data_IF_220343868136
#
_entry.id   IF_220343868136
#
_cell.length_a   1.000
_cell.length_b   1.000
_cell.length_c   1.000
_cell.angle_alpha   90.00
_cell.angle_beta   90.00
_cell.angle_gamma   90.00
#
_symmetry.space_group_name_H-M   'P 1'
#
loop_
_entity.id
_entity.type
_entity.pdbx_description
1 polymer ?
#
# COMPACT_ATOMS: atom_id res chain seq x y z
N UNK A 1 5.50 -13.89 15.57
CA UNK A 1 6.27 -13.55 14.18
C UNK A 1 5.59 -12.78 13.87
N UNK A 2 5.92 -12.05 13.50
CA UNK A 2 5.74 -10.97 11.95
C UNK A 2 5.18 -11.59 10.98
N UNK A 3 4.48 -11.81 10.17
CA UNK A 3 4.43 -12.38 8.63
C UNK A 3 3.90 -11.25 8.29
N UNK A 4 5.32 -10.54 7.15
CA UNK A 4 5.08 -9.38 6.11
C UNK A 4 4.25 -10.04 5.41
N UNK A 5 2.88 -9.22 4.77
CA UNK A 5 2.58 -9.63 3.50
C UNK A 5 3.27 -8.53 2.04
N UNK A 6 3.64 -9.23 1.17
CA UNK A 6 4.08 -8.10 0.04
C UNK A 6 3.28 -8.63 -0.93
N UNK A 7 2.80 -7.95 -1.76
CA UNK A 7 2.12 -7.60 -2.81
C UNK A 7 2.51 -6.42 -4.29
N UNK A 8 2.63 -7.16 -4.76
CA UNK A 8 3.73 -6.15 -6.08
C UNK A 8 2.72 -5.59 -7.31
N UNK A 9 2.69 -4.66 -7.63
CA UNK A 9 1.83 -3.90 -8.76
C UNK A 9 2.69 -3.74 -9.87
N UNK A 10 2.40 -4.32 -11.18
CA UNK A 10 3.54 -3.72 -12.09
C UNK A 10 3.31 -2.62 -12.65
N UNK A 11 4.55 -1.74 -12.94
CA UNK A 11 3.97 -0.82 -13.83
C UNK A 11 2.82 -0.66 -14.90
N UNK A 12 2.08 -0.29 -14.90
CA UNK A 12 0.63 -0.11 -15.99
C UNK A 12 1.17 0.91 -17.23
N UNK A 13 2.04 0.62 -18.58
CA UNK A 13 1.86 1.85 -19.10
C UNK A 13 0.79 2.06 -19.25
N UNK A 14 0.40 3.71 -19.08
CA UNK A 14 -0.82 3.81 -19.47
C UNK A 14 -0.60 4.70 -20.87
N UNK A 15 -0.88 3.67 -21.55
CA UNK A 15 -1.18 4.52 -22.96
C UNK A 15 -1.72 5.54 -23.12
N UNK A 16 -1.33 6.31 -24.17
CA UNK A 16 -1.77 7.35 -24.22
C UNK A 16 -2.47 8.30 -25.42
N UNK A 17 -3.48 9.10 -25.44
CA UNK A 17 -4.65 9.01 -26.40
C UNK A 17 -4.13 10.82 -26.68
N UNK A 18 -3.43 10.58 -27.91
CA UNK A 18 -3.44 11.67 -29.45
C UNK A 18 -4.92 12.07 -29.66
N UNK A 19 -4.68 12.98 -30.16
CA UNK A 19 -5.73 14.08 -30.85
C UNK A 19 -5.91 15.12 -31.25
N UNK A 20 -4.88 15.92 -32.52
CA UNK A 20 -5.36 16.65 -33.58
C UNK A 20 -4.94 18.06 -33.34
N UNK A 21 -4.06 18.36 -34.17
CA UNK A 21 -4.04 19.40 -35.24
C UNK A 21 -3.82 21.19 -35.13
N UNK A 22 -3.10 21.84 -35.29
CA UNK A 22 -3.31 23.21 -35.91
C UNK A 22 -2.09 24.02 -35.30
N UNK A 23 -1.56 24.22 -36.95
CA UNK A 23 0.18 25.05 -36.86
C UNK A 23 0.68 26.24 -35.93
N UNK A 24 1.49 26.94 -36.55
CA UNK A 24 2.07 27.91 -36.59
C UNK A 24 2.78 28.69 -35.68
N UNK A 25 3.94 29.03 -35.71
CA UNK A 25 4.99 30.15 -35.18
C UNK A 25 5.36 29.72 -34.29
N UNK A 26 6.99 30.08 -34.76
CA UNK A 26 8.13 30.26 -33.84
C UNK A 26 7.97 31.05 -32.62
N UNK A 27 9.19 31.08 -32.01
CA UNK A 27 10.03 31.79 -30.79
C UNK A 27 9.87 31.31 -29.35
N UNK A 28 11.65 31.71 -29.34
CA UNK A 28 12.67 30.73 -27.88
C UNK A 28 11.87 31.49 -26.46
N UNK A 29 12.26 30.35 -25.47
CA UNK A 29 12.06 31.26 -24.25
C UNK A 29 10.72 30.77 -23.37
N UNK A 30 11.09 29.83 -22.24
CA UNK A 30 10.50 29.53 -20.69
C UNK A 30 9.63 28.36 -20.86
N UNK A 31 10.09 27.09 -20.93
CA UNK A 31 9.86 25.98 -20.40
C UNK A 31 8.80 25.37 -19.20
N UNK A 32 7.74 26.05 -19.20
CA UNK A 32 6.76 25.57 -17.87
C UNK A 32 5.70 25.63 -18.26
N UNK A 33 4.45 24.53 -17.32
CA UNK A 33 4.59 23.70 -16.69
C UNK A 33 4.37 22.38 -17.29
N UNK A 34 5.51 21.61 -17.41
CA UNK A 34 4.67 19.75 -17.15
C UNK A 34 4.73 19.63 -15.34
N UNK A 35 3.43 19.56 -15.37
CA UNK A 35 3.12 18.62 -14.17
C UNK A 35 2.06 17.82 -14.62
N UNK A 36 2.19 16.27 -13.89
CA UNK A 36 2.68 15.26 -14.90
C UNK A 36 1.89 14.40 -14.61
N UNK A 37 2.27 13.25 -15.68
CA UNK A 37 2.05 11.91 -15.54
C UNK A 37 1.22 11.22 -14.40
N UNK A 38 -0.30 10.40 -14.01
CA UNK A 38 -0.46 9.84 -12.79
C UNK A 38 -0.62 8.22 -13.03
N UNK A 39 0.01 7.78 -12.36
CA UNK A 39 0.00 6.24 -12.03
C UNK A 39 -0.81 6.22 -11.37
N UNK A 40 -2.20 5.07 -11.34
CA UNK A 40 -2.67 4.55 -10.60
C UNK A 40 -2.80 3.36 -10.53
N UNK A 41 -3.39 2.75 -9.52
CA UNK A 41 -3.05 1.28 -8.94
C UNK A 41 -3.82 0.80 -7.78
N UNK A 42 -4.03 -0.37 -7.31
CA UNK A 42 -4.65 -0.87 -6.12
C UNK A 42 -3.92 -2.12 -5.50
N UNK A 43 -3.50 -2.20 -4.56
CA UNK A 43 -2.81 -3.16 -3.63
C UNK A 43 -4.18 -4.01 -2.96
N UNK A 44 -4.25 -5.35 -3.36
CA UNK A 44 -5.65 -6.07 -2.60
C UNK A 44 -4.93 -7.29 -1.63
N UNK A 45 -4.80 -6.68 -0.73
CA UNK A 45 -4.21 -8.01 0.31
C UNK A 45 -5.31 -9.01 1.14
N UNK A 46 -6.61 -8.70 0.33
CA UNK A 46 -7.55 -9.49 0.99
C UNK A 46 -7.99 -10.96 -0.52
N UNK A 47 -7.50 -10.50 -1.35
CA UNK A 47 -6.94 -11.14 -2.50
C UNK A 47 -6.15 -12.05 -2.41
N UNK A 48 -5.26 -11.50 -1.12
CA UNK A 48 -3.77 -12.68 -1.12
C UNK A 48 -3.72 -13.16 0.26
N UNK A 49 -5.57 -13.23 0.65
CA UNK A 49 -5.50 -13.82 1.99
C UNK A 49 -5.66 -13.18 3.51
N UNK A 50 -5.77 -11.97 3.35
CA UNK A 50 -5.61 -11.13 4.53
C UNK A 50 -6.81 -10.98 4.61
N UNK A 51 -7.32 -11.34 5.69
CA UNK A 51 -9.20 -11.14 6.98
C UNK A 51 -8.67 -9.65 7.89
N UNK A 52 -9.95 -8.98 7.11
CA UNK A 52 -9.76 -7.20 7.70
C UNK A 52 -10.76 -7.52 8.57
N UNK A 53 -11.35 -8.60 9.25
CA UNK A 53 -12.27 -9.27 10.17
C UNK A 53 -11.83 -9.97 11.37
N UNK A 54 -10.69 -10.43 10.96
CA UNK A 54 -9.82 -11.27 12.47
C UNK A 54 -8.43 -10.81 12.15
N UNK A 55 -7.71 -9.99 11.24
CA UNK A 55 -6.67 -9.42 11.42
C UNK A 55 -6.18 -8.04 11.29
N UNK A 56 -5.04 -7.36 11.83
CA UNK A 56 -4.92 -5.99 11.84
C UNK A 56 -3.52 -5.84 11.20
N UNK A 57 -3.44 -4.37 9.87
CA UNK A 57 -2.05 -3.60 9.64
C UNK A 57 -1.70 -2.92 10.96
N UNK A 58 -0.92 -3.12 11.51
CA UNK A 58 -0.22 -2.38 12.47
C UNK A 58 1.16 -1.03 11.54
N UNK A 59 1.54 -1.31 10.44
CA UNK A 59 2.07 -0.62 9.48
C UNK A 59 2.53 -0.84 8.34
N UNK A 60 2.84 -0.02 7.75
CA UNK A 60 3.03 -0.48 6.13
C UNK A 60 3.57 0.31 5.11
N UNK A 61 4.48 0.20 4.40
CA UNK A 61 5.28 1.15 3.72
C UNK A 61 5.20 0.47 2.23
N UNK A 62 5.62 1.31 0.62
CA UNK A 62 5.50 1.36 -0.65
C UNK A 62 7.16 1.48 -1.11
N UNK A 63 7.65 0.29 -1.65
CA UNK A 63 9.06 0.46 -2.24
C UNK A 63 8.32 0.66 -3.57
N UNK A 64 8.49 1.70 -4.29
CA UNK A 64 8.69 2.34 -5.40
C UNK A 64 9.87 2.14 -6.52
N UNK A 65 9.63 1.27 -7.54
CA UNK A 65 11.01 1.28 -8.90
C UNK A 65 10.80 2.50 -9.52
N UNK A 66 11.65 3.50 -9.79
CA UNK A 66 11.33 4.54 -10.40
C UNK A 66 12.59 4.56 -11.33
N UNK A 67 12.75 4.92 -12.57
CA UNK A 67 13.62 5.31 -13.26
C UNK A 67 13.41 6.83 -13.83
N UNK A 68 14.42 7.99 -13.71
CA UNK A 68 15.09 8.82 -14.46
C UNK A 68 15.08 8.42 -16.00
N UNK A 69 14.30 8.84 -17.02
CA UNK A 69 14.55 8.68 -18.29
C UNK A 69 15.35 8.81 -19.11
N UNK A 70 16.33 10.00 -18.38
CA UNK A 70 18.01 10.28 -18.77
C UNK A 70 17.40 11.28 -20.15
N UNK A 71 16.77 12.81 -19.31
CA UNK A 71 16.81 13.84 -20.08
C UNK A 71 18.13 14.40 -20.50
N UNK A 72 18.51 14.95 -21.61
CA UNK A 72 19.54 15.55 -22.18
C UNK A 72 19.94 16.62 -21.30
N UNK A 73 21.08 17.17 -21.05
CA UNK A 73 21.34 18.29 -19.98
C UNK A 73 21.14 19.48 -20.51
N UNK A 74 20.70 20.32 -19.53
CA UNK A 74 20.61 19.84 -18.31
C UNK A 74 19.81 19.06 -17.65
N UNK A 75 19.80 18.23 -16.29
CA UNK A 75 19.27 16.92 -16.30
C UNK A 75 18.01 17.75 -15.38
N UNK A 76 16.88 17.22 -15.80
CA UNK A 76 15.95 18.54 -15.11
C UNK A 76 15.49 17.81 -13.61
N UNK A 77 15.28 18.49 -12.38
CA UNK A 77 15.05 17.95 -11.20
C UNK A 77 13.58 17.30 -11.27
N UNK A 78 13.55 15.85 -10.36
CA UNK A 78 12.24 15.04 -10.72
C UNK A 78 11.61 14.90 -9.63
N UNK A 79 10.45 15.68 -9.60
CA UNK A 79 9.79 15.32 -7.95
C UNK A 79 8.52 14.85 -8.06
N UNK A 80 7.28 14.02 -6.93
CA UNK A 80 6.86 13.51 -6.77
C UNK A 80 6.14 12.99 -5.63
N UNK A 81 4.74 13.22 -5.81
CA UNK A 81 3.96 13.16 -4.46
C UNK A 81 3.19 11.28 -4.28
N UNK A 82 3.29 10.69 -3.31
CA UNK A 82 2.42 9.75 -3.22
C UNK A 82 1.07 9.74 -2.64
N UNK A 83 -0.19 9.37 -3.21
CA UNK A 83 -1.16 9.67 -2.90
C UNK A 83 -1.60 8.07 -2.02
N UNK A 84 -1.94 7.55 -0.79
CA UNK A 84 -2.05 6.20 -0.40
C UNK A 84 -2.79 6.25 0.20
N UNK A 85 -4.54 5.87 0.50
CA UNK A 85 -5.52 5.32 1.08
C UNK A 85 -6.19 6.83 1.67
N UNK A 86 -6.30 7.60 0.59
CA UNK A 86 -6.57 9.13 0.20
C UNK A 86 -5.51 10.18 1.37
N UNK A 87 -4.88 10.01 1.70
CA UNK A 87 -2.91 10.93 1.98
C UNK A 87 -2.33 10.97 1.60
N UNK A 88 -2.18 12.31 0.97
CA UNK A 88 -0.81 12.27 0.12
C UNK A 88 0.37 12.95 0.75
N UNK A 89 1.70 11.95 0.39
CA UNK A 89 2.83 12.35 0.88
C UNK A 89 3.52 13.41 0.90
N UNK A 90 4.53 14.05 1.28
CA UNK A 90 5.19 15.27 1.51
C UNK A 90 5.83 14.63 -0.06
N UNK A 91 6.16 15.91 -1.09
CA UNK A 91 6.98 15.63 -2.14
C UNK A 91 8.33 14.97 -1.79
N UNK A 92 8.57 14.55 -2.87
CA UNK A 92 10.12 13.59 -2.99
C UNK A 92 10.65 13.54 -4.10
N UNK A 93 11.95 13.60 -4.15
CA UNK A 93 12.44 14.01 -5.75
C UNK A 93 12.94 12.72 -6.10
N UNK A 94 12.58 12.13 -7.13
CA UNK A 94 12.53 11.12 -7.95
C UNK A 94 14.10 10.64 -8.39
N UNK A 95 14.66 9.59 -8.37
CA UNK A 95 16.18 8.57 -8.53
C UNK A 95 15.54 7.41 -9.28
N UNK A 96 16.72 7.23 -10.09
CA UNK A 96 16.82 5.62 -10.62
C UNK A 96 17.15 4.80 -9.16
N UNK A 97 16.29 3.52 -9.13
CA UNK A 97 16.31 2.80 -8.32
C UNK A 97 14.65 2.44 -7.70
N UNK A 98 14.62 2.55 -6.13
CA UNK A 98 13.92 1.90 -5.33
C UNK A 98 13.73 3.02 -3.92
N UNK A 99 12.88 3.48 -4.10
CA UNK A 99 12.02 4.66 -3.31
C UNK A 99 10.74 4.28 -2.12
N UNK A 100 11.41 4.30 -1.01
CA UNK A 100 10.52 3.53 0.02
C UNK A 100 9.71 5.21 0.87
N UNK A 101 8.32 4.61 0.64
CA UNK A 101 7.28 5.85 1.42
C UNK A 101 6.24 5.06 1.68
N UNK A 102 6.41 5.88 3.17
CA UNK A 102 5.01 5.43 4.56
C UNK A 102 4.50 5.30 4.43
N UNK A 103 3.26 4.31 4.44
CA UNK A 103 1.58 4.93 4.30
C UNK A 103 1.22 5.07 5.59
N UNK A 104 0.99 6.38 5.64
CA UNK A 104 0.92 7.52 6.31
C UNK A 104 -0.85 6.93 7.36
N UNK A 105 -2.34 6.41 6.55
CA UNK A 105 -3.47 6.03 7.13
C UNK A 105 -3.44 4.81 6.68
N UNK A 106 -3.72 3.72 7.69
CA UNK A 106 -3.93 2.34 7.49
C UNK A 106 -5.10 1.97 7.37
N UNK A 107 -6.15 2.95 7.45
CA UNK A 107 -7.60 2.84 7.37
C UNK A 107 -8.34 1.92 6.55
N UNK A 108 -7.90 2.58 5.30
CA UNK A 108 -8.52 1.73 4.37
C UNK A 108 -7.74 0.07 3.98
N UNK A 109 -6.93 -0.15 4.53
CA UNK A 109 -6.03 -1.51 4.73
C UNK A 109 -6.68 -2.31 5.32
N UNK A 110 -6.98 -1.74 6.97
CA UNK A 110 -7.42 -2.34 7.82
C UNK A 110 -8.69 -2.75 7.77
N UNK A 111 -9.40 -1.54 6.96
CA UNK A 111 -11.02 -1.82 6.96
C UNK A 111 -11.33 -2.50 5.69
N UNK A 112 -10.96 -2.57 4.55
CA UNK A 112 -11.06 -3.07 3.05
C UNK A 112 -10.45 -3.97 2.85
N UNK A 113 -9.28 -4.19 3.54
CA UNK A 113 -8.01 -5.05 2.96
C UNK A 113 -7.31 -4.44 1.55
N UNK A 114 -7.81 -3.12 1.23
CA UNK A 114 -7.36 -2.53 0.18
C UNK A 114 -6.49 -1.09 -0.09
N UNK A 115 -5.79 -1.31 -0.83
CA UNK A 115 -5.02 0.36 -0.83
C UNK A 115 -5.28 0.91 -2.43
N UNK A 116 -5.69 1.53 -2.50
CA UNK A 116 -5.61 2.33 -3.60
C UNK A 116 -4.52 3.85 -3.78
N UNK A 117 -3.70 3.44 -4.60
CA UNK A 117 -2.48 4.47 -4.52
C UNK A 117 -2.37 4.90 -5.78
N UNK A 118 -2.19 6.63 -5.84
CA UNK A 118 -1.71 7.18 -7.34
C UNK A 118 -0.60 7.88 -7.05
N UNK A 119 0.37 7.35 -7.60
CA UNK A 119 1.73 7.93 -7.93
C UNK A 119 1.50 9.68 -8.79
N UNK A 120 1.79 10.72 -8.50
CA UNK A 120 2.03 11.90 -9.33
C UNK A 120 3.41 12.55 -9.56
N UNK A 121 4.00 12.66 -10.70
CA UNK A 121 5.09 13.45 -11.02
C UNK A 121 4.43 15.00 -10.41
N UNK A 122 5.44 15.76 -9.90
CA UNK A 122 4.84 17.22 -9.56
C UNK A 122 6.16 18.20 -10.18
N UNK A 123 7.25 17.40 -10.99
CA UNK A 123 7.91 18.29 -11.46
C UNK A 123 9.05 17.12 -12.72
N UNK A 124 9.36 17.71 -13.61
CA UNK A 124 9.65 16.56 -15.30
C UNK A 124 8.67 15.87 -15.23
N UNK A 125 9.11 14.08 -15.47
CA UNK A 125 8.83 12.95 -16.03
C UNK A 125 9.62 12.03 -15.22
N UNK A 126 9.60 10.70 -15.50
CA UNK A 126 9.81 9.82 -14.98
C UNK A 126 9.24 8.28 -15.49
N UNK A 127 9.71 7.44 -15.12
CA UNK A 127 9.45 5.94 -15.61
C UNK A 127 8.63 5.67 -14.26
N UNK A 128 7.38 5.19 -14.08
CA UNK A 128 6.95 4.10 -13.35
C UNK A 128 7.15 2.80 -13.73
N UNK A 129 8.13 1.76 -12.89
CA UNK A 129 8.63 0.31 -12.95
C UNK A 129 7.69 -0.59 -12.54
N UNK A 130 7.51 -0.18 -11.01
CA UNK A 130 6.15 -1.07 -10.48
C UNK A 130 6.28 -0.46 -8.90
N UNK A 131 5.79 -1.11 -8.03
CA UNK A 131 5.43 -0.94 -7.12
C UNK A 131 5.08 -2.01 -5.73
N UNK A 132 6.07 -2.41 -4.23
CA UNK A 132 5.73 -3.38 -3.68
C UNK A 132 5.46 -3.05 -2.82
N UNK A 133 3.91 -3.45 -2.02
CA UNK A 133 3.48 -2.88 -0.21
C UNK A 133 4.35 -4.10 0.36
N UNK A 134 4.69 -3.07 1.14
CA UNK A 134 5.17 -4.31 2.81
C UNK A 134 4.50 -4.16 3.78
N UNK A 135 3.38 -4.84 4.11
CA UNK A 135 2.98 -4.62 5.08
C UNK A 135 3.05 -5.51 6.76
N UNK A 136 2.59 -4.95 7.61
CA UNK A 136 2.98 -5.63 8.94
C UNK A 136 1.95 -5.83 9.19
N UNK A 137 1.20 -7.67 9.30
CA UNK A 137 0.13 -8.15 10.28
C UNK A 137 0.46 -7.61 11.85
N UNK A 138 -0.49 -7.32 12.67
CA UNK A 138 -0.68 -8.04 13.82
C UNK A 138 -1.96 -9.23 13.91
N UNK A 139 -1.45 -10.06 14.81
CA UNK A 139 -2.39 -11.02 15.67
C UNK A 139 -2.50 -10.66 16.70
N UNK A 140 -3.61 -10.08 17.11
CA UNK A 140 -4.20 -10.21 18.34
C UNK A 140 -4.44 -11.66 18.93
N UNK A 141 -3.67 -11.94 19.75
CA UNK A 141 -4.06 -13.07 20.63
C UNK A 141 -5.08 -13.38 21.30
N UNK A 142 -6.72 -13.64 20.93
CA UNK A 142 -7.87 -13.78 21.24
C UNK A 142 -7.24 -14.52 22.72
N UNK A 143 -7.41 -14.19 24.16
CA UNK A 143 -7.09 -15.04 25.17
C UNK A 143 -8.58 -15.81 25.46
N UNK A 144 -7.95 -17.31 25.31
CA UNK A 144 -9.09 -18.37 25.13
C UNK A 144 -10.15 -17.86 26.48
N UNK A 145 -11.28 -17.33 25.56
CA UNK A 145 -12.51 -17.35 26.93
C UNK A 145 -12.34 -17.43 27.81
N UNK A 146 -12.67 -17.39 28.91
CA UNK A 146 -13.17 -17.90 30.89
C UNK A 146 -13.92 -18.61 30.69
N UNK A 147 -14.61 -18.68 29.39
CA UNK A 147 -15.63 -19.82 29.60
C UNK A 147 -15.31 -21.45 29.24
N UNK A 148 -13.96 -21.36 28.87
CA UNK A 148 -13.30 -22.62 28.79
C UNK A 148 -12.51 -23.19 29.38
N UNK A 149 -12.63 -22.70 30.67
CA UNK A 149 -12.49 -22.67 32.13
C UNK A 149 -12.92 -23.16 33.04
N UNK A 150 -14.28 -22.33 32.71
CA UNK A 150 -15.05 -22.65 33.47
C UNK A 150 -16.64 -24.05 33.02
N UNK A 151 -16.25 -24.13 31.73
CA UNK A 151 -16.49 -25.09 31.37
C UNK A 151 -15.63 -26.19 31.40
N UNK A 152 -14.55 -26.05 31.65
CA UNK A 152 -13.60 -27.49 32.02
C UNK A 152 -13.72 -27.65 33.36
N UNK A 153 -13.78 -26.86 34.31
CA UNK A 153 -13.77 -26.65 36.35
C UNK A 153 -15.47 -27.49 36.30
N UNK A 154 -16.68 -26.99 35.89
CA UNK A 154 -18.18 -27.65 35.75
C UNK A 154 -18.20 -28.47 34.91
N UNK A 155 -17.09 -29.44 34.21
CA UNK A 155 -17.27 -30.40 34.30
C UNK A 155 -16.79 -31.56 35.15
N UNK A 156 -15.30 -31.01 35.23
CA UNK A 156 -14.86 -31.53 36.53
C UNK A 156 -15.39 -32.23 37.59
N UNK A 157 -16.25 -30.82 38.03
CA UNK A 157 -17.33 -30.65 38.91
C UNK A 157 -18.20 -31.70 39.26
N UNK A 158 -19.17 -31.70 37.86
CA UNK A 158 -19.87 -32.82 37.13
C UNK A 158 -19.68 -34.52 37.76
N UNK A 159 -18.02 -34.72 37.47
CA UNK A 159 -17.53 -35.55 37.31
C UNK A 159 -17.58 -36.45 38.57
N UNK A 160 -16.67 -35.16 39.88
CA UNK A 160 -16.82 -35.26 40.97
C UNK A 160 -18.05 -35.81 41.82
N UNK A 161 -19.18 -35.04 41.70
CA UNK A 161 -20.48 -35.26 42.28
C UNK A 161 -21.28 -36.12 42.08
N UNK A 162 -21.01 -37.46 40.21
CA UNK A 162 -21.49 -38.01 40.02
C UNK A 162 -20.28 -39.40 40.77
N UNK A 163 -19.32 -39.12 40.92
CA UNK A 163 -18.68 -40.19 41.54
C UNK A 163 -19.44 -40.73 42.97
N UNK A 164 -19.71 -39.63 43.67
CA UNK A 164 -19.82 -39.84 44.92
C UNK A 164 -21.16 -40.37 45.62
N UNK A 165 -22.26 -40.36 44.16
CA UNK A 165 -23.48 -40.86 44.32
C UNK A 165 -23.50 -42.44 44.01
N UNK A 166 -22.12 -43.03 43.16
CA UNK A 166 -21.89 -44.75 43.17
C UNK A 166 -21.53 -45.35 44.37
N UNK A 167 -20.45 -44.32 45.72
CA UNK A 167 -20.29 -45.12 46.70
C UNK A 167 -21.79 -44.98 47.90
#
# INVERSE_FOLDING_TARGET
GTAGLLLQAAGGGGGGGGGGGGGGGGGGGGGGPTPPASDTWTFDLAGAGFDPATQSISSASIDLSLADDADQPPAQLEFATLTAGGTTSDEFQVFDGITTQTVQSLVTLNLDGTLNVTLTATQGDFLFIGATLNAVEDHAVVPVPAAVWLFGSGLLGLVGIARRRKA
#
